data_IF_824706697064
#
_entry.id   IF_824706697064
#
_cell.length_a   1.000
_cell.length_b   1.000
_cell.length_c   1.000
_cell.angle_alpha   90.00
_cell.angle_beta   90.00
_cell.angle_gamma   90.00
#
_symmetry.space_group_name_H-M   'P 1'
#
loop_
_entity.id
_entity.type
_entity.pdbx_description
1 polymer ?
#
# COMPACT_ATOMS: atom_id res chain seq x y z
N UNK A 1 -31.01 -7.10 -3.43
CA UNK A 1 -30.00 -6.54 -3.30
C UNK A 1 -28.63 -7.11 -3.58
N UNK A 2 -27.77 -6.92 -4.59
CA UNK A 2 -26.82 -7.32 -4.61
C UNK A 2 -25.45 -6.79 -4.66
N UNK A 3 -24.53 -6.32 -3.53
CA UNK A 3 -23.31 -5.75 -4.06
C UNK A 3 -22.30 -6.04 -3.75
N UNK A 4 -21.51 -6.09 -5.40
CA UNK A 4 -20.14 -6.24 -5.88
C UNK A 4 -19.43 -5.45 -5.53
N UNK A 5 -18.85 -5.62 -4.08
CA UNK A 5 -17.81 -5.05 -3.37
C UNK A 5 -15.67 -5.67 -4.26
N UNK A 6 -15.35 -4.14 -4.32
CA UNK A 6 -14.44 -3.84 -4.81
C UNK A 6 -13.45 -4.37 -3.35
N UNK A 7 -12.54 -5.36 -3.82
CA UNK A 7 -11.83 -6.28 -2.89
C UNK A 7 -10.28 -4.89 -2.23
N UNK A 8 -10.35 -4.79 -0.79
CA UNK A 8 -9.98 -3.89 -0.50
C UNK A 8 -8.14 -4.29 -0.23
N UNK A 9 -7.07 -2.94 -0.88
CA UNK A 9 -5.89 -3.01 -1.37
C UNK A 9 -4.98 -4.03 0.05
N UNK A 10 -5.64 -4.18 0.84
CA UNK A 10 -5.07 -4.45 2.21
C UNK A 10 -5.04 -6.15 2.22
N UNK A 11 -6.17 -6.44 1.79
CA UNK A 11 -6.51 -7.72 1.23
C UNK A 11 -5.86 -8.36 0.53
N UNK A 12 -5.96 -7.43 -0.71
CA UNK A 12 -4.86 -7.88 -1.84
C UNK A 12 -3.37 -7.99 -1.80
N UNK A 13 -2.65 -7.31 -0.71
CA UNK A 13 -1.41 -7.82 -0.51
C UNK A 13 -0.88 -9.10 0.46
N UNK A 14 -2.22 -9.57 1.33
CA UNK A 14 -2.15 -10.38 2.12
C UNK A 14 -2.26 -11.61 1.08
N UNK A 15 -3.19 -11.61 -0.04
CA UNK A 15 -3.73 -12.80 -0.30
C UNK A 15 -2.72 -13.07 -1.86
N UNK A 16 -1.89 -11.73 -2.67
CA UNK A 16 -0.88 -12.13 -3.58
C UNK A 16 0.46 -12.46 -2.36
N UNK A 17 0.84 -11.98 -0.77
CA UNK A 17 1.43 -12.54 -0.26
C UNK A 17 1.55 -14.50 -0.14
N UNK A 18 0.41 -14.61 0.51
CA UNK A 18 -0.06 -16.06 0.28
C UNK A 18 0.52 -17.07 -1.17
N UNK A 19 0.18 -16.80 -2.11
CA UNK A 19 0.53 -17.61 -3.32
C UNK A 19 1.65 -17.21 -3.52
N UNK A 20 3.07 -16.42 -3.21
CA UNK A 20 4.04 -16.45 -3.25
C UNK A 20 4.16 -16.77 -2.26
N UNK A 21 3.76 -17.91 -0.98
CA UNK A 21 4.52 -18.63 -0.24
C UNK A 21 5.35 -17.64 0.66
N UNK A 22 4.67 -16.30 0.94
CA UNK A 22 5.69 -15.62 1.63
C UNK A 22 5.58 -15.53 3.32
N UNK A 23 6.19 -15.19 4.22
CA UNK A 23 5.46 -15.51 5.83
C UNK A 23 4.71 -14.50 6.05
N UNK A 24 3.39 -15.03 7.01
CA UNK A 24 2.36 -14.18 7.00
C UNK A 24 2.77 -12.89 8.02
N UNK A 25 3.72 -13.30 8.54
CA UNK A 25 4.22 -12.06 9.38
C UNK A 25 4.92 -10.87 8.49
N UNK A 26 5.56 -11.34 7.27
CA UNK A 26 6.33 -9.96 6.52
C UNK A 26 4.93 -10.07 5.59
N UNK A 27 4.18 -10.71 5.14
CA UNK A 27 2.91 -10.26 4.72
C UNK A 27 2.15 -9.07 5.09
N UNK A 28 2.59 -9.60 6.53
CA UNK A 28 1.47 -9.01 7.36
C UNK A 28 2.28 -6.95 7.76
N UNK A 29 3.60 -7.35 7.97
CA UNK A 29 4.26 -5.91 7.99
C UNK A 29 4.09 -5.10 6.33
N UNK A 30 4.09 -5.35 5.52
CA UNK A 30 3.65 -4.91 4.16
C UNK A 30 2.46 -4.51 4.00
N UNK A 31 1.75 -5.03 4.61
CA UNK A 31 0.40 -4.75 4.35
C UNK A 31 -0.15 -3.61 5.27
N UNK A 32 0.52 -3.39 6.20
CA UNK A 32 0.09 -2.48 7.04
C UNK A 32 0.70 -0.74 6.83
N UNK A 33 1.99 -0.93 5.95
CA UNK A 33 2.43 0.08 5.23
C UNK A 33 1.46 0.77 4.14
N UNK A 34 0.45 -0.01 3.80
CA UNK A 34 -0.46 0.42 2.92
C UNK A 34 -1.19 1.55 3.67
N UNK A 35 -1.08 2.64 3.42
CA UNK A 35 -1.99 3.84 4.47
C UNK A 35 -3.42 3.82 4.03
N UNK A 36 -3.86 4.04 2.79
CA UNK A 36 -4.57 4.51 1.98
C UNK A 36 -4.79 3.78 0.58
N UNK A 37 -6.00 4.05 -0.49
CA UNK A 37 -6.10 3.82 -1.53
C UNK A 37 -4.92 3.88 -2.58
N UNK A 38 -4.70 2.52 -3.01
CA UNK A 38 -3.59 3.09 -3.47
C UNK A 38 -3.18 3.95 -4.67
N UNK A 39 -3.82 3.69 -5.61
CA UNK A 39 -4.34 4.61 -6.60
C UNK A 39 -4.32 6.01 -5.96
N UNK A 40 -4.64 6.64 -5.07
CA UNK A 40 -4.41 7.86 -4.76
C UNK A 40 -3.10 7.73 -3.94
N UNK A 41 -2.37 7.05 -3.54
CA UNK A 41 -1.14 7.28 -3.20
C UNK A 41 -0.07 7.14 -4.34
N UNK A 42 -0.22 6.07 -5.53
CA UNK A 42 0.65 6.25 -6.29
C UNK A 42 0.71 7.28 -7.46
N UNK A 43 -0.36 7.93 -7.64
CA UNK A 43 -1.00 9.35 -8.59
C UNK A 43 -0.10 10.90 -7.14
N UNK A 44 0.50 10.48 -6.49
CA UNK A 44 0.80 12.12 -5.60
C UNK A 44 1.92 11.77 -5.70
N UNK A 45 2.60 13.30 -6.29
CA UNK A 45 3.15 14.62 -5.79
C UNK A 45 4.26 14.33 -4.73
N UNK A 46 5.11 14.09 -4.30
CA UNK A 46 6.13 14.10 -3.02
C UNK A 46 5.82 15.41 -2.45
N UNK A 47 5.42 16.20 -2.88
CA UNK A 47 4.91 17.38 -1.97
C UNK A 47 3.52 17.32 -1.52
N UNK A 48 2.37 16.41 -2.26
CA UNK A 48 1.01 16.38 -1.99
C UNK A 48 1.07 14.84 -0.48
N UNK A 49 1.91 14.32 -0.68
CA UNK A 49 2.30 12.99 0.34
C UNK A 49 2.40 13.91 1.34
N UNK A 50 3.32 14.90 1.72
CA UNK A 50 3.95 15.26 2.90
C UNK A 50 2.54 16.08 2.99
N UNK A 51 1.28 16.02 3.25
CA UNK A 51 0.52 17.15 3.31
C UNK A 51 -0.84 16.24 3.97
N UNK A 52 -1.28 15.25 3.39
CA UNK A 52 -2.30 14.43 3.59
C UNK A 52 -1.86 13.60 4.87
N UNK A 53 -0.52 12.93 5.21
CA UNK A 53 -0.42 11.92 5.91
C UNK A 53 0.31 12.55 7.04
N UNK A 54 0.56 11.72 8.33
CA UNK A 54 1.44 12.08 9.51
C UNK A 54 2.81 11.93 9.26
N UNK A 55 3.39 12.66 9.78
CA UNK A 55 5.00 12.01 9.98
C UNK A 55 5.50 10.62 9.70
N UNK A 56 4.73 9.62 10.62
CA UNK A 56 5.08 8.74 10.83
C UNK A 56 4.46 7.57 9.57
N UNK A 57 3.34 8.05 8.72
CA UNK A 57 3.05 7.56 7.52
C UNK A 57 4.19 7.91 6.58
N UNK A 58 4.64 9.12 6.49
CA UNK A 58 5.18 9.59 5.35
C UNK A 58 6.49 8.43 4.59
N UNK A 59 7.20 8.16 5.74
CA UNK A 59 8.37 7.34 5.76
C UNK A 59 8.00 6.47 5.04
N UNK A 60 6.60 5.22 5.94
CA UNK A 60 6.13 4.33 4.66
C UNK A 60 5.76 4.56 3.31
N UNK A 61 5.30 5.74 3.13
CA UNK A 61 4.49 5.71 1.68
C UNK A 61 5.96 6.53 1.00
N UNK A 62 6.79 7.05 1.30
CA UNK A 62 7.90 7.46 0.35
C UNK A 62 8.71 6.38 0.41
N UNK A 63 8.91 4.96 0.69
CA UNK A 63 9.77 4.03 0.81
C UNK A 63 8.68 3.33 -0.23
N UNK A 64 7.26 3.10 -0.09
CA UNK A 64 6.57 2.09 -1.47
C UNK A 64 6.52 2.92 -2.98
N UNK A 65 6.60 4.55 -2.98
CA UNK A 65 7.06 5.15 -3.73
C UNK A 65 8.22 4.98 -4.63
N UNK A 66 9.19 5.16 -3.67
CA UNK A 66 10.74 4.61 -4.32
C UNK A 66 11.02 3.21 -4.89
N UNK A 67 10.21 2.01 -4.12
CA UNK A 67 10.22 0.87 -4.63
C UNK A 67 9.65 0.82 -6.06
N UNK A 68 8.20 1.55 -6.35
CA UNK A 68 7.61 1.35 -7.31
C UNK A 68 8.43 2.06 -8.46
N UNK A 69 8.99 2.98 -8.37
CA UNK A 69 9.98 3.69 -9.16
C UNK A 69 10.96 2.84 -9.67
N UNK A 70 11.65 2.22 -8.56
CA UNK A 70 13.03 1.56 -9.05
C UNK A 70 12.15 0.12 -10.37
N UNK A 71 11.02 -0.15 -9.55
CA UNK A 71 10.38 -1.35 -11.04
C UNK A 71 9.96 -1.24 -11.85
N UNK A 72 9.68 0.27 -12.39
CA UNK A 72 9.34 0.84 -13.59
C UNK A 72 10.07 1.08 -14.49
#
# INVERSE_FOLDING_TARGET
IITYGTMAGKSAVRDTGRVLDLPLSDTDRIAKKVHAKLNKMLDLDENEVKKKFNNDQIGDVMDLIKIYKDNT
#
